data_IF_660385955351
#
_entry.id   IF_660385955351
#
_cell.length_a   1.000
_cell.length_b   1.000
_cell.length_c   1.000
_cell.angle_alpha   90.00
_cell.angle_beta   90.00
_cell.angle_gamma   90.00
#
_symmetry.space_group_name_H-M   'P 1'
#
loop_
_entity.id
_entity.type
_entity.pdbx_description
1 polymer ?
#
# COMPACT_ATOMS: atom_id res chain seq x y z
N UNK A 1 -22.35 -18.31 1.99
CA UNK A 1 -21.38 -18.18 3.23
C UNK A 1 -20.83 -19.51 4.30
N UNK A 2 -19.20 -19.42 3.77
CA UNK A 2 -18.88 -20.34 4.34
C UNK A 2 -17.29 -20.18 3.77
N UNK A 3 -16.70 -19.14 3.56
CA UNK A 3 -15.59 -19.03 2.99
C UNK A 3 -14.26 -18.50 4.04
N UNK A 4 -15.62 -17.54 4.51
CA UNK A 4 -15.15 -16.62 5.86
C UNK A 4 -14.39 -17.41 7.49
N UNK A 5 -14.68 -18.73 7.30
CA UNK A 5 -14.48 -19.52 8.69
C UNK A 5 -13.35 -20.34 8.38
N UNK A 6 -12.73 -20.69 7.52
CA UNK A 6 -11.82 -21.25 7.21
C UNK A 6 -10.61 -20.26 7.31
N UNK A 7 -10.80 -19.31 6.69
CA UNK A 7 -10.07 -17.93 6.99
C UNK A 7 -9.19 -17.31 8.55
N UNK A 8 -10.10 -18.18 9.81
CA UNK A 8 -10.29 -17.67 10.92
C UNK A 8 -8.89 -18.54 11.33
N UNK A 9 -8.72 -19.71 11.05
CA UNK A 9 -7.60 -21.24 11.57
C UNK A 9 -6.54 -20.33 10.74
N UNK A 10 -5.99 -19.78 10.54
CA UNK A 10 -4.79 -20.29 9.70
C UNK A 10 -3.52 -19.12 10.87
N UNK A 11 -3.05 -19.49 11.96
CA UNK A 11 -2.45 -18.68 12.65
C UNK A 11 -1.34 -17.48 11.91
N UNK A 12 -0.79 -17.75 10.77
CA UNK A 12 0.36 -17.21 10.17
C UNK A 12 -0.17 -16.34 8.74
N UNK A 13 -1.56 -16.09 8.12
CA UNK A 13 -2.30 -15.40 7.17
C UNK A 13 -3.34 -15.21 6.66
N UNK A 14 -3.98 -14.30 7.86
CA UNK A 14 -5.21 -13.77 7.76
C UNK A 14 -4.86 -12.60 6.00
N UNK A 15 -5.92 -13.07 5.39
CA UNK A 15 -5.84 -11.76 4.49
C UNK A 15 -5.17 -10.73 4.42
N UNK A 16 -4.27 -10.16 4.24
CA UNK A 16 -3.72 -9.38 4.36
C UNK A 16 -4.00 -8.13 3.39
N UNK A 17 -5.26 -7.23 3.96
CA UNK A 17 -5.56 -6.13 3.62
C UNK A 17 -4.48 -5.17 3.69
N UNK A 18 -3.68 -5.03 2.19
CA UNK A 18 -2.80 -4.27 2.48
C UNK A 18 -3.34 -2.46 2.04
N UNK A 19 -3.22 -2.11 3.37
CA UNK A 19 -3.56 -0.47 3.64
C UNK A 19 -3.11 0.30 3.24
N UNK A 20 -2.66 1.01 2.12
CA UNK A 20 -1.44 2.08 2.06
C UNK A 20 -2.30 3.19 2.28
N UNK A 21 -1.74 4.22 3.06
CA UNK A 21 -2.53 4.96 3.11
C UNK A 21 -1.51 6.38 2.30
N UNK A 22 -2.43 7.14 1.41
CA UNK A 22 -2.32 8.21 -0.03
C UNK A 22 -1.70 9.20 1.21
N UNK A 23 -1.06 10.25 1.49
CA UNK A 23 -1.31 11.45 2.33
C UNK A 23 -0.64 12.48 1.71
N UNK A 24 -1.38 13.40 1.05
CA UNK A 24 -0.87 15.06 0.19
C UNK A 24 0.05 15.63 0.98
N UNK A 25 1.23 16.20 0.66
CA UNK A 25 1.42 17.27 1.64
C UNK A 25 1.75 18.29 0.76
N UNK A 26 1.33 19.68 0.96
CA UNK A 26 1.82 21.03 0.39
C UNK A 26 2.96 21.97 0.67
N UNK A 27 3.81 21.33 1.49
CA UNK A 27 5.03 21.46 2.26
C UNK A 27 6.39 20.55 1.23
N UNK A 28 6.29 20.12 0.12
CA UNK A 28 7.22 19.35 0.29
C UNK A 28 7.04 19.35 -1.62
N UNK A 29 8.07 19.30 -2.44
CA UNK A 29 8.28 19.24 -3.45
C UNK A 29 7.38 19.17 -4.64
N UNK A 30 6.18 19.66 -5.25
CA UNK A 30 4.70 19.09 -5.85
C UNK A 30 5.02 17.85 -6.79
N UNK A 31 5.96 17.84 -7.14
CA UNK A 31 5.86 16.22 -7.99
C UNK A 31 6.16 15.18 -7.42
N UNK A 32 7.05 14.89 -5.89
CA UNK A 32 7.45 13.95 -5.75
C UNK A 32 6.84 12.73 -4.88
N UNK A 33 7.13 11.18 -5.06
CA UNK A 33 6.26 10.76 -4.02
C UNK A 33 7.67 10.17 -3.04
N UNK A 34 7.08 10.34 -1.74
CA UNK A 34 8.10 9.09 -0.71
C UNK A 34 7.36 8.43 -0.20
N UNK A 35 8.00 6.86 -0.59
CA UNK A 35 7.36 5.82 0.39
C UNK A 35 7.55 6.19 1.50
N UNK A 36 6.70 5.64 3.01
CA UNK A 36 7.18 5.95 4.58
C UNK A 36 6.82 4.11 4.64
N UNK A 37 7.83 3.41 5.37
CA UNK A 37 8.12 2.18 5.88
C UNK A 37 6.98 2.37 7.28
N UNK A 38 6.93 0.97 7.97
CA UNK A 38 6.59 0.68 9.73
C UNK A 38 7.89 0.42 9.87
N UNK A 39 8.21 1.11 10.85
CA UNK A 39 9.46 0.04 11.11
C UNK A 39 9.55 -1.11 12.34
N UNK A 40 8.31 -1.37 13.01
CA UNK A 40 7.79 -2.27 13.95
C UNK A 40 6.29 -2.49 13.62
N UNK A 41 5.90 -3.90 13.35
CA UNK A 41 6.06 -5.11 14.00
C UNK A 41 7.07 -5.46 12.66
N UNK A 42 6.74 -5.76 11.37
CA UNK A 42 6.91 -5.80 10.02
C UNK A 42 7.36 -4.89 9.17
N UNK A 43 8.68 -4.66 8.61
CA UNK A 43 9.08 -3.46 8.10
C UNK A 43 8.33 -3.41 6.82
N UNK A 44 7.17 -2.66 6.44
CA UNK A 44 6.29 -2.91 5.26
C UNK A 44 6.00 -1.10 4.87
N UNK A 45 5.52 -1.13 3.72
CA UNK A 45 4.99 0.07 3.23
C UNK A 45 3.57 0.34 4.04
N UNK A 46 3.32 1.04 4.77
CA UNK A 46 2.59 2.38 5.59
C UNK A 46 2.14 3.01 4.91
N UNK A 47 2.19 3.70 4.12
CA UNK A 47 2.02 4.99 3.82
C UNK A 47 3.00 6.03 3.06
N UNK A 48 2.35 6.44 1.09
CA UNK A 48 3.19 7.51 0.62
C UNK A 48 2.86 8.66 0.99
N UNK A 49 4.03 9.32 0.87
CA UNK A 49 3.53 10.66 1.24
C UNK A 49 3.99 11.76 -0.30
N UNK A 50 2.79 12.28 -1.39
CA UNK A 50 2.60 12.76 -2.29
C UNK A 50 2.71 14.03 -2.20
N UNK A 51 3.55 14.76 -3.21
CA UNK A 51 2.96 16.45 -3.22
C UNK A 51 1.55 16.88 -4.19
N UNK A 52 1.78 17.79 -4.38
CA UNK A 52 0.50 18.54 -5.03
C UNK A 52 -0.14 18.37 -6.17
N UNK A 53 1.09 17.82 -6.57
CA UNK A 53 0.68 17.90 -8.91
C UNK A 53 1.04 16.30 -8.87
N UNK A 54 0.90 15.41 -7.83
CA UNK A 54 0.93 14.12 -8.22
C UNK A 54 -0.39 13.37 -8.66
N UNK A 55 -0.94 12.81 -9.50
CA UNK A 55 -2.39 12.54 -10.07
C UNK A 55 -2.12 11.25 -9.36
N UNK A 56 -3.36 10.23 -8.89
CA UNK A 56 -3.67 9.11 -8.38
C UNK A 56 -2.90 7.97 -9.38
N UNK A 57 -3.29 8.34 -10.70
CA UNK A 57 -2.84 7.42 -11.73
C UNK A 57 -1.22 7.03 -11.35
N UNK A 58 -0.53 8.18 -11.63
CA UNK A 58 1.08 8.21 -10.80
C UNK A 58 1.63 7.33 -9.52
N UNK A 59 0.38 7.67 -8.59
CA UNK A 59 0.56 6.67 -7.76
C UNK A 59 0.42 5.36 -7.72
N UNK A 60 -0.60 5.13 -8.50
CA UNK A 60 -1.20 3.32 -8.15
C UNK A 60 0.29 2.84 -9.09
N UNK A 61 0.56 3.94 -10.45
CA UNK A 61 1.85 3.25 -10.96
C UNK A 61 2.96 2.68 -10.13
N UNK A 62 3.59 3.69 -9.38
CA UNK A 62 4.51 3.37 -8.88
C UNK A 62 4.40 2.95 -7.35
N UNK A 63 2.78 2.33 -7.04
CA UNK A 63 2.83 1.04 -5.73
C UNK A 63 2.79 0.31 -6.66
N UNK A 64 2.24 0.08 -7.89
CA UNK A 64 1.96 -1.66 -8.98
C UNK A 64 3.49 -2.03 -8.95
N UNK A 65 4.44 -1.02 -9.39
CA UNK A 65 6.09 -1.27 -9.29
C UNK A 65 6.90 -1.42 -8.66
N UNK A 66 6.40 -0.57 -7.38
CA UNK A 66 7.16 -1.31 -5.91
C UNK A 66 7.04 -2.59 -5.66
N UNK A 67 5.39 -2.86 -5.65
CA UNK A 67 5.51 -4.22 -5.25
C UNK A 67 5.72 -5.42 -6.55
N UNK A 68 5.99 -5.13 -7.88
CA UNK A 68 7.04 -6.01 -8.59
C UNK A 68 8.36 -6.10 -8.08
N UNK A 69 9.09 -5.33 -7.52
CA UNK A 69 10.52 -5.07 -7.18
C UNK A 69 10.37 -5.25 -6.15
N UNK A 70 9.79 -6.00 -5.21
CA UNK A 70 9.84 -6.38 -3.92
C UNK A 70 8.49 -8.24 -3.96
N UNK A 71 8.45 -8.22 -4.95
CA UNK A 71 8.07 -9.79 -5.27
C UNK A 71 6.67 -10.08 -4.62
N UNK A 72 5.85 -8.82 -4.41
CA UNK A 72 4.89 -8.87 -2.98
C UNK A 72 3.15 -8.83 -3.62
N UNK A 73 3.75 -8.89 -5.37
CA UNK A 73 2.29 -8.22 -6.43
C UNK A 73 1.43 -9.69 -6.52
N UNK A 74 1.88 -10.93 -6.06
CA UNK A 74 0.89 -12.05 -5.87
C UNK A 74 0.26 -12.08 -4.78
N UNK A 75 0.70 -11.29 -3.72
CA UNK A 75 -0.50 -11.38 -2.32
C UNK A 75 -1.30 -9.91 -2.58
N UNK A 76 -1.12 -9.10 -3.50
CA UNK A 76 -2.03 -8.44 -3.24
C UNK A 76 -3.26 -8.22 -4.04
N UNK A 77 -4.58 -9.01 -3.58
CA UNK A 77 -5.65 -8.36 -4.41
C UNK A 77 -6.12 -7.20 -4.50
N UNK A 78 -6.37 -6.49 -3.93
CA UNK A 78 -6.80 -4.93 -5.12
C UNK A 78 -6.22 -3.91 -3.69
N UNK A 79 -5.66 -2.70 -5.02
CA UNK A 79 -5.18 -1.88 -4.39
C UNK A 79 -6.29 -0.32 -4.56
N UNK A 80 -7.29 -0.34 -3.43
CA UNK A 80 -7.73 1.28 -3.29
C UNK A 80 -7.44 1.91 -2.72
N UNK A 81 -7.52 2.94 -3.26
CA UNK A 81 -7.06 4.45 -2.82
C UNK A 81 -7.93 5.41 -2.74
N UNK A 82 -8.27 5.80 -1.42
CA UNK A 82 -9.10 6.73 -0.56
C UNK A 82 -8.80 7.50 -0.53
N UNK A 83 -8.81 8.89 -1.29
CA UNK A 83 -8.84 10.06 -1.37
C UNK A 83 -9.55 10.86 0.02
#
# INVERSE_FOLDING_TARGET
MVTLWIEFQCPEHGFERFKVKVVKKYNINPTVIIPKFRTRPKYELNKVIVGRNVRNTDVKDYLVQYYKETGAIERILSIKIQS
#
